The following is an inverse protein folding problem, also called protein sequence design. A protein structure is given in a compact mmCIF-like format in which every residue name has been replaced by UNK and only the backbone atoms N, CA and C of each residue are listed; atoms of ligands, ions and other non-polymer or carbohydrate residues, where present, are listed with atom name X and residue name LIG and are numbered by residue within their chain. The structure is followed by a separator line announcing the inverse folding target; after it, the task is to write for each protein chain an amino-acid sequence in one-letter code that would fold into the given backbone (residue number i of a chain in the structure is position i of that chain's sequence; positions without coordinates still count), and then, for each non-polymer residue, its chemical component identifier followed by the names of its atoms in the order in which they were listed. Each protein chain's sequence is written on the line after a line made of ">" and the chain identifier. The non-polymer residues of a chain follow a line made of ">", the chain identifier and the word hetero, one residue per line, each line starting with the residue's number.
data_IF_539162567138
#
_entry.id   IF_539162567138
#
_cell.length_a   1.000
_cell.length_b   1.000
_cell.length_c   1.000
_cell.angle_alpha   90.00
_cell.angle_beta   90.00
_cell.angle_gamma   90.00
#
_symmetry.space_group_name_H-M   'P 1'
#
loop_
_entity.id
_entity.type
_entity.pdbx_description
1 polymer ?
#
# COMPACT_ATOMS: atom_id res chain seq x y z
N UNK A 1 17.29 -0.44 -10.08
CA UNK A 1 15.32 0.32 -10.48
C UNK A 1 14.40 -0.70 -8.79
N UNK A 2 14.19 1.20 -8.24
CA UNK A 2 13.93 0.58 -6.38
C UNK A 2 11.55 0.46 -6.92
N UNK A 3 11.43 -0.32 -7.36
CA UNK A 3 10.29 0.06 -7.45
C UNK A 3 9.58 -0.43 -5.74
N UNK A 4 9.27 0.62 -5.15
CA UNK A 4 8.78 1.06 -3.76
C UNK A 4 7.62 1.03 -3.94
N UNK A 5 6.65 0.14 -3.22
CA UNK A 5 5.12 0.65 -3.06
C UNK A 5 5.03 1.44 -2.32
N UNK A 6 4.50 2.89 -2.62
CA UNK A 6 4.28 3.67 -1.86
C UNK A 6 3.08 4.37 -1.37
N UNK A 7 2.15 4.32 -0.45
CA UNK A 7 1.37 4.75 -0.12
C UNK A 7 0.44 6.00 -0.75
N UNK A 8 -0.26 6.13 -1.16
CA UNK A 8 -0.81 7.50 -1.82
C UNK A 8 -1.29 8.70 -0.85
N UNK A 9 -1.82 8.02 0.18
CA UNK A 9 -2.82 8.46 1.20
C UNK A 9 -1.74 9.46 2.05
N UNK A 10 -0.57 8.71 2.41
CA UNK A 10 -0.09 9.22 3.65
C UNK A 10 1.55 9.49 3.07
N UNK A 11 1.85 8.76 1.86
CA UNK A 11 3.19 9.16 1.55
C UNK A 11 4.40 7.76 2.11
N UNK A 12 4.25 6.94 2.65
CA UNK A 12 4.76 6.07 2.86
C UNK A 12 5.12 4.95 1.82
N UNK A 13 6.25 4.53 2.34
CA UNK A 13 6.70 3.52 0.81
C UNK A 13 7.22 1.91 1.77
N UNK A 14 6.91 0.95 1.00
CA UNK A 14 7.04 -0.38 1.49
C UNK A 14 7.94 -0.92 0.39
N UNK A 15 8.85 -1.89 1.00
CA UNK A 15 9.69 -2.69 0.36
C UNK A 15 8.80 -3.92 -0.80
N UNK A 16 7.40 -4.14 -0.37
CA UNK A 16 6.09 -5.09 -0.93
C UNK A 16 4.47 -4.39 -0.92
N UNK A 17 4.35 -4.81 -2.10
CA UNK A 17 2.77 -4.64 -1.75
C UNK A 17 2.42 -5.36 -1.01
N UNK A 18 2.09 -6.31 -0.25
CA UNK A 18 1.64 -7.02 0.68
C UNK A 18 1.67 -5.44 1.83
N UNK A 19 2.54 -5.53 2.14
CA UNK A 19 3.09 -4.48 3.52
C UNK A 19 2.24 -2.87 3.37
N UNK A 20 2.09 -2.64 1.83
CA UNK A 20 1.43 -1.64 1.16
C UNK A 20 -0.06 -1.94 2.02
N UNK A 21 -0.76 -2.88 1.49
CA UNK A 21 -2.29 -2.83 1.36
C UNK A 21 -2.58 -3.55 2.80
N UNK A 22 -1.72 -4.14 3.38
CA UNK A 22 -2.05 -4.27 5.30
C UNK A 22 -2.00 -2.76 5.90
N UNK A 23 -1.23 -1.79 4.98
CA UNK A 23 -0.76 -0.33 5.58
C UNK A 23 -2.28 0.47 5.75
N UNK A 24 -2.44 0.22 4.22
CA UNK A 24 -3.77 1.21 3.56
C UNK A 24 -4.78 0.47 3.99
N UNK A 25 -5.09 -0.69 4.81
CA UNK A 25 -6.05 -1.48 5.24
C UNK A 25 -6.44 -1.49 6.87
N UNK A 26 -4.93 -1.00 7.58
CA UNK A 26 -5.24 -1.03 8.98
C UNK A 26 -5.04 0.74 9.32
N UNK A 27 -4.26 1.59 8.33
CA UNK A 27 -4.36 2.55 8.39
C UNK A 27 -4.96 3.91 7.81
N UNK A 28 -5.56 3.41 6.61
CA UNK A 28 -6.29 4.14 5.82
C UNK A 28 -7.96 3.24 5.84
N UNK A 29 -7.90 2.11 6.41
CA UNK A 29 -9.55 1.32 5.75
C UNK A 29 -9.78 1.78 4.28
N UNK A 30 -8.82 1.37 3.37
CA UNK A 30 -8.66 1.51 2.19
C UNK A 30 -8.19 -0.34 1.58
N UNK A 31 -9.24 -0.92 1.27
CA UNK A 31 -9.80 -1.85 0.76
C UNK A 31 -9.33 -1.93 -0.54
N UNK A 32 -8.26 -1.84 -0.80
CA UNK A 32 -7.69 -1.70 -2.64
C UNK A 32 -8.08 -3.33 -2.97
N UNK A 33 -9.20 -2.96 -3.34
CA UNK A 33 -9.69 -4.22 -4.17
C UNK A 33 -8.77 -4.09 -5.64
N UNK A 34 -7.83 -4.74 -5.89
CA UNK A 34 -6.88 -5.26 -6.93
C UNK A 34 -7.95 -6.55 -7.29
N UNK A 35 -9.10 -6.44 -6.98
CA UNK A 35 -9.59 -7.68 -8.11
C UNK A 35 -9.79 -7.06 -9.75
N UNK A 36 -9.34 -7.89 -10.04
CA UNK A 36 -8.81 -8.53 -11.65
C UNK A 36 -9.57 -8.98 -12.01
#
# INVERSE_FOLDING_TARGET
>A
MSDQHKCEACGATFESMDELEVHAREEHGAETDQSA
#
